data_IF_585389490577
#
_entry.id   IF_585389490577
#
_cell.length_a   1.000
_cell.length_b   1.000
_cell.length_c   1.000
_cell.angle_alpha   90.00
_cell.angle_beta   90.00
_cell.angle_gamma   90.00
#
_symmetry.space_group_name_H-M   'P 1'
#
loop_
_entity.id
_entity.type
_entity.pdbx_description
1 polymer ?
#
# COMPACT_ATOMS: atom_id res chain seq x y z
N UNK A 1 -26.57 7.47 -6.93
CA UNK A 1 -25.85 7.07 -7.76
C UNK A 1 -24.25 7.27 -7.44
N UNK A 2 -23.79 5.83 -7.61
CA UNK A 2 -22.11 5.47 -7.56
C UNK A 2 -21.80 6.75 -8.75
N UNK A 3 -20.89 7.56 -9.23
CA UNK A 3 -20.04 8.63 -9.43
C UNK A 3 -19.79 8.03 -10.23
N UNK A 4 -19.18 8.05 -11.37
CA UNK A 4 -17.90 7.15 -12.10
C UNK A 4 -16.62 7.20 -11.63
N UNK A 5 -16.19 8.41 -10.66
CA UNK A 5 -14.88 8.61 -10.07
C UNK A 5 -14.94 7.02 -8.96
N UNK A 6 -15.53 6.72 -8.51
CA UNK A 6 -15.26 5.61 -7.01
C UNK A 6 -15.12 4.51 -7.98
N UNK A 7 -15.58 4.53 -8.74
CA UNK A 7 -15.62 2.83 -9.78
C UNK A 7 -14.11 2.78 -10.19
N UNK A 8 -13.27 4.29 -11.16
CA UNK A 8 -11.81 4.48 -11.06
C UNK A 8 -11.18 4.63 -9.95
N UNK A 9 -11.43 4.74 -8.64
CA UNK A 9 -10.77 4.45 -7.47
C UNK A 9 -10.78 3.18 -7.34
N UNK A 10 -11.97 2.22 -7.28
CA UNK A 10 -11.93 0.84 -7.26
C UNK A 10 -10.74 0.27 -7.92
N UNK A 11 -11.08 0.73 -9.14
CA UNK A 11 -9.98 -0.17 -10.11
C UNK A 11 -8.51 0.11 -9.99
N UNK A 12 -7.84 1.37 -9.54
CA UNK A 12 -6.99 1.42 -9.32
C UNK A 12 -6.47 0.90 -7.78
N UNK A 13 -7.13 0.53 -6.64
CA UNK A 13 -7.31 -0.16 -5.92
C UNK A 13 -6.99 -1.22 -6.32
N UNK A 14 -7.56 -2.00 -7.12
CA UNK A 14 -7.45 -3.44 -7.84
C UNK A 14 -6.07 -3.78 -8.06
N UNK A 15 -6.12 -2.68 -9.49
CA UNK A 15 -4.51 -2.90 -10.26
C UNK A 15 -3.57 -2.67 -9.03
N UNK A 16 -3.43 -1.87 -8.49
CA UNK A 16 -2.59 -1.28 -7.35
C UNK A 16 -2.43 -2.41 -6.31
N UNK A 17 -2.99 -3.02 -5.81
CA UNK A 17 -3.81 -4.33 -5.07
C UNK A 17 -2.44 -5.56 -5.29
N UNK A 18 -3.00 -6.19 -7.09
CA UNK A 18 -1.98 -6.65 -7.69
C UNK A 18 -0.92 -6.49 -7.70
N UNK A 19 -0.47 -5.24 -8.09
CA UNK A 19 0.97 -4.81 -8.16
C UNK A 19 1.53 -5.04 -7.24
N UNK A 20 1.27 -4.51 -5.75
CA UNK A 20 1.55 -4.98 -4.49
C UNK A 20 1.99 -6.56 -4.40
N UNK A 21 0.97 -7.43 -4.52
CA UNK A 21 1.49 -8.38 -4.43
C UNK A 21 2.22 -9.41 -4.92
N UNK A 22 2.51 -8.72 -6.09
CA UNK A 22 3.42 -8.97 -7.64
C UNK A 22 4.79 -8.61 -7.41
N UNK A 23 4.89 -7.56 -6.81
CA UNK A 23 6.12 -6.71 -6.77
C UNK A 23 6.55 -6.33 -5.32
N UNK A 24 6.05 -6.44 -4.41
CA UNK A 24 6.12 -6.24 -3.14
C UNK A 24 5.81 -4.66 -2.91
N UNK A 25 5.95 -3.68 -3.31
CA UNK A 25 5.80 -2.68 -4.24
C UNK A 25 5.00 -2.03 -4.74
N UNK A 26 3.61 -1.21 -4.88
CA UNK A 26 2.68 -0.95 -6.18
C UNK A 26 1.50 -0.18 -5.60
N UNK A 27 0.77 -0.77 -4.40
CA UNK A 27 -0.26 -0.07 -4.69
C UNK A 27 -0.40 1.60 -4.65
N UNK A 28 0.67 2.10 -4.34
CA UNK A 28 0.31 3.98 -3.49
C UNK A 28 0.65 4.13 -5.50
N UNK A 29 1.86 3.27 -6.04
CA UNK A 29 2.65 3.98 -7.50
C UNK A 29 0.83 4.56 -8.43
N UNK A 30 -0.35 3.04 -8.27
CA UNK A 30 -0.90 3.65 -8.83
C UNK A 30 -2.56 3.83 -8.48
N UNK A 31 -2.73 4.10 -7.16
CA UNK A 31 -3.98 4.49 -6.41
C UNK A 31 -4.05 6.06 -6.30
N UNK A 32 -2.86 6.52 -6.26
CA UNK A 32 -2.64 7.72 -5.09
C UNK A 32 -2.90 8.49 -6.33
N UNK A 33 -2.27 8.52 -7.97
CA UNK A 33 -2.02 9.24 -8.59
C UNK A 33 -3.69 9.26 -9.42
N UNK A 34 -4.38 8.32 -9.11
CA UNK A 34 -6.25 7.74 -9.85
C UNK A 34 -6.79 8.57 -8.84
N UNK A 35 -6.44 8.63 -7.58
CA UNK A 35 -7.58 9.55 -6.63
C UNK A 35 -6.99 10.83 -7.07
N UNK A 36 -5.46 11.39 -6.97
CA UNK A 36 -5.30 12.52 -7.79
C UNK A 36 -5.76 13.46 -8.63
N UNK A 37 -6.59 12.00 -9.46
CA UNK A 37 -7.09 13.37 -10.93
C UNK A 37 -8.42 13.86 -10.14
N UNK A 38 -9.26 13.24 -8.92
CA UNK A 38 -10.71 13.68 -8.60
C UNK A 38 -10.40 14.68 -7.26
N UNK A 39 -9.55 14.23 -6.74
CA UNK A 39 -9.46 15.14 -5.36
C UNK A 39 -7.91 15.40 -4.93
N UNK A 40 -7.60 16.29 -4.06
CA UNK A 40 -6.07 17.00 -4.30
C UNK A 40 -5.36 15.76 -3.87
N UNK A 41 -3.35 15.97 -3.97
CA UNK A 41 -2.71 14.75 -3.90
C UNK A 41 -2.57 14.98 -2.35
N UNK A 42 -2.97 15.44 -1.30
CA UNK A 42 -2.53 15.86 0.20
C UNK A 42 -4.08 14.96 0.65
N UNK A 43 -4.93 14.47 0.33
CA UNK A 43 -6.08 14.04 0.31
C UNK A 43 -6.21 12.55 0.00
N UNK A 44 -5.54 12.49 -1.05
CA UNK A 44 -5.64 11.41 -1.84
C UNK A 44 -4.29 10.15 -1.11
N UNK A 45 -3.50 11.00 -0.75
CA UNK A 45 -2.24 10.74 0.28
C UNK A 45 -3.13 9.79 1.83
N UNK A 46 -3.29 10.82 2.25
CA UNK A 46 -4.02 10.36 4.05
C UNK A 46 -5.00 9.29 3.89
N UNK A 47 -5.98 9.51 2.80
CA UNK A 47 -6.90 8.65 2.83
C UNK A 47 -6.34 7.20 2.30
N UNK A 48 -5.53 7.27 1.46
CA UNK A 48 -4.52 5.98 0.78
C UNK A 48 -3.31 5.59 2.33
N UNK A 49 -3.35 5.87 2.93
CA UNK A 49 -2.18 5.70 4.37
C UNK A 49 -3.30 4.43 5.25
N UNK A 50 -4.47 4.29 5.08
CA UNK A 50 -5.21 3.60 6.00
C UNK A 50 -5.32 2.27 5.74
N UNK A 51 -5.22 2.40 4.11
CA UNK A 51 -5.77 0.73 3.66
C UNK A 51 -4.59 0.11 3.05
N UNK A 52 -3.06 0.92 3.12
CA UNK A 52 -2.10 0.61 2.78
C UNK A 52 -1.52 0.02 4.19
N UNK A 53 -1.74 0.52 5.62
CA UNK A 53 -1.13 0.25 6.55
C UNK A 53 -1.94 -1.30 7.13
N UNK A 54 -2.99 -1.12 6.56
CA UNK A 54 -4.02 -2.48 7.31
C UNK A 54 -3.78 -3.42 6.05
N UNK A 55 -3.29 -3.60 4.85
CA UNK A 55 -2.69 -4.11 4.32
C UNK A 55 -1.27 -4.78 4.65
N UNK A 56 -0.70 -4.08 4.74
CA UNK A 56 0.63 -4.53 4.77
C UNK A 56 1.06 -5.17 6.21
N UNK A 57 0.06 -4.67 7.24
CA UNK A 57 0.17 -5.40 8.90
C UNK A 57 -0.80 -6.65 8.51
N UNK A 58 -1.33 -6.82 7.92
CA UNK A 58 -2.50 -8.49 7.72
C UNK A 58 -1.61 -9.16 6.31
N UNK A 59 -0.83 -8.65 5.95
CA UNK A 59 0.32 -9.61 4.76
C UNK A 59 1.56 -9.72 6.13
N UNK A 60 2.30 -9.17 7.01
CA UNK A 60 3.08 -9.12 7.85
C UNK A 60 2.12 -10.35 9.15
N UNK A 61 0.83 -9.98 9.25
CA UNK A 61 0.57 -11.18 9.98
C UNK A 61 0.09 -12.14 9.33
N UNK A 62 -0.43 -12.83 8.65
CA UNK A 62 -0.40 -13.83 7.68
C UNK A 62 0.74 -14.59 7.14
N UNK A 63 2.05 -13.77 6.52
CA UNK A 63 3.38 -14.41 6.47
C UNK A 63 3.94 -14.59 7.70
N UNK A 64 4.06 -14.22 8.50
CA UNK A 64 4.86 -14.35 9.72
C UNK A 64 5.86 -15.37 10.43
N UNK A 65 4.84 -16.88 9.88
CA UNK A 65 5.46 -18.41 9.98
C UNK A 65 6.75 -18.68 8.89
N UNK A 66 6.83 -17.41 7.57
CA UNK A 66 8.01 -17.16 6.70
C UNK A 66 9.15 -16.52 6.69
N UNK A 67 9.06 -16.03 8.05
CA UNK A 67 10.23 -15.05 7.95
C UNK A 67 11.66 -15.12 8.00
N UNK A 68 12.31 -14.27 7.26
CA UNK A 68 14.01 -14.46 7.28
C UNK A 68 14.18 -14.48 8.74
N UNK A 69 15.68 -14.95 8.56
CA UNK A 69 16.23 -14.89 9.77
C UNK A 69 17.00 -13.87 10.40
N UNK A 70 16.75 -13.75 12.06
CA UNK A 70 16.08 -12.50 12.94
C UNK A 70 17.30 -11.23 12.26
N UNK A 71 18.54 -12.17 12.19
CA UNK A 71 19.75 -11.77 12.16
C UNK A 71 19.81 -10.15 10.65
N UNK A 72 19.38 -10.88 10.13
CA UNK A 72 18.95 -9.84 8.84
C UNK A 72 17.60 -9.32 8.88
N UNK A 73 17.01 -9.30 9.34
CA UNK A 73 15.38 -8.92 9.66
C UNK A 73 15.23 -7.70 10.59
N UNK A 74 16.27 -7.98 11.62
CA UNK A 74 16.03 -6.75 12.90
C UNK A 74 16.73 -5.89 12.29
N UNK A 75 17.68 -5.44 11.84
CA UNK A 75 18.83 -4.33 11.26
C UNK A 75 18.34 -3.61 9.88
N UNK A 76 17.57 -4.87 9.17
CA UNK A 76 16.94 -4.09 7.85
C UNK A 76 15.40 -3.22 8.18
N UNK A 77 14.90 -4.06 9.50
CA UNK A 77 13.75 -2.91 9.81
C UNK A 77 14.29 -2.20 10.53
N UNK A 78 14.99 -1.75 11.68
CA UNK A 78 15.67 -0.32 11.97
C UNK A 78 16.08 0.34 11.14
N UNK A 79 17.18 0.10 9.71
CA UNK A 79 17.81 0.38 9.33
C UNK A 79 16.18 1.26 7.97
N UNK A 80 15.35 0.80 8.14
CA UNK A 80 14.05 1.20 7.11
C UNK A 80 13.17 2.29 8.14
N UNK A 81 13.08 1.87 9.97
CA UNK A 81 12.43 3.15 10.24
C UNK A 81 13.64 4.38 10.18
N UNK A 82 14.92 4.23 10.56
CA UNK A 82 15.79 5.41 10.40
C UNK A 82 15.53 6.04 9.04
N UNK A 83 15.28 5.17 7.89
CA UNK A 83 15.71 6.04 6.80
C UNK A 83 14.45 7.09 6.20
N UNK A 84 13.17 6.42 6.81
CA UNK A 84 12.08 6.89 6.41
C UNK A 84 11.22 8.10 7.38
#
# INVERSE_FOLDING_TARGET
MLDAEYLYIALGFAVGGILKGATGAGAPIVAIPIIALYFDVPMAIAVFVVPNLVSNSLQIWTHRATRVPAAFLVPFAGAGVLGA
#
